data_IF_553413405502
#
_entry.id   IF_553413405502
#
_cell.length_a   1.000
_cell.length_b   1.000
_cell.length_c   1.000
_cell.angle_alpha   90.00
_cell.angle_beta   90.00
_cell.angle_gamma   90.00
#
_symmetry.space_group_name_H-M   'P 1'
#
loop_
_entity.id
_entity.type
_entity.pdbx_description
1 polymer ?
#
# COMPACT_ATOMS: atom_id res chain seq x y z
N UNK A 1 -14.01 14.30 -4.25
CA UNK A 1 -12.74 14.88 -4.00
C UNK A 1 -12.02 13.97 -4.35
N UNK A 2 -10.89 13.64 -5.13
CA UNK A 2 -10.15 13.14 -6.15
C UNK A 2 -8.96 12.09 -4.81
N UNK A 3 -9.11 10.96 -5.14
CA UNK A 3 -8.27 10.17 -4.26
C UNK A 3 -7.69 9.35 -5.52
N UNK A 4 -6.36 9.16 -4.40
CA UNK A 4 -4.80 8.84 -5.26
C UNK A 4 -5.02 7.33 -4.78
N UNK A 5 -4.72 6.51 -6.19
CA UNK A 5 -4.34 4.99 -6.01
C UNK A 5 -2.75 4.64 -6.65
N UNK A 6 -1.70 4.62 -6.09
CA UNK A 6 -0.67 4.39 -6.74
C UNK A 6 -0.24 2.77 -6.42
N UNK A 7 0.11 2.35 -7.89
CA UNK A 7 0.64 1.01 -7.85
C UNK A 7 1.97 1.26 -8.51
N UNK A 8 2.77 -0.20 -8.03
CA UNK A 8 4.43 0.18 -7.90
C UNK A 8 4.87 -1.35 -7.68
N UNK A 9 4.75 -1.94 -8.46
CA UNK A 9 4.80 -3.63 -8.42
C UNK A 9 6.13 -4.12 -9.74
N UNK A 10 6.88 -5.36 -9.42
CA UNK A 10 8.07 -5.30 -10.05
C UNK A 10 7.35 -6.41 -11.20
N UNK A 11 6.41 -6.81 -10.76
CA UNK A 11 5.36 -7.53 -12.18
C UNK A 11 5.18 -6.66 -12.84
N UNK A 12 5.54 -5.76 -13.65
CA UNK A 12 4.93 -4.91 -14.51
C UNK A 12 4.04 -5.32 -15.64
N UNK A 13 3.39 -6.35 -15.79
CA UNK A 13 2.36 -7.05 -16.59
C UNK A 13 0.83 -7.15 -15.85
N UNK A 14 1.22 -7.69 -14.53
CA UNK A 14 0.34 -7.67 -13.46
C UNK A 14 0.14 -6.20 -13.18
N UNK A 15 1.07 -5.35 -12.93
CA UNK A 15 0.29 -4.33 -11.92
C UNK A 15 -0.30 -3.35 -13.57
N UNK A 16 -0.09 -3.56 -14.89
CA UNK A 16 -0.71 -2.90 -15.97
C UNK A 16 -2.10 -3.64 -15.95
N UNK A 17 -2.37 -4.67 -16.00
CA UNK A 17 -3.73 -5.23 -15.93
C UNK A 17 -4.35 -4.88 -14.53
N UNK A 18 -3.71 -4.41 -13.47
CA UNK A 18 -4.59 -3.83 -12.57
C UNK A 18 -4.63 -2.85 -12.62
N UNK A 19 -3.95 -1.64 -13.30
CA UNK A 19 -4.46 -0.45 -13.49
C UNK A 19 -5.24 -0.53 -14.35
N UNK A 20 -5.40 -1.13 -15.81
CA UNK A 20 -6.35 -1.16 -16.67
C UNK A 20 -8.03 -1.68 -15.90
N UNK A 21 -7.53 -2.42 -14.55
CA UNK A 21 -8.85 -3.07 -14.57
C UNK A 21 -9.86 -2.40 -13.90
N UNK A 22 -8.87 -1.66 -12.76
CA UNK A 22 -9.37 -0.15 -12.13
C UNK A 22 -9.67 0.72 -12.57
N UNK A 23 -9.38 0.72 -13.35
CA UNK A 23 -10.08 2.26 -15.03
C UNK A 23 -11.04 1.96 -15.10
N UNK A 24 -11.16 0.78 -15.69
CA UNK A 24 -12.89 0.46 -15.86
C UNK A 24 -13.72 0.34 -14.91
N UNK A 25 -13.22 -0.12 -14.25
CA UNK A 25 -14.09 -0.52 -12.98
C UNK A 25 -14.88 1.00 -12.54
N UNK A 26 -16.53 1.18 -12.76
CA UNK A 26 -16.80 2.63 -11.98
C UNK A 26 -16.93 2.82 -10.53
N UNK A 27 -16.30 1.98 -9.81
CA UNK A 27 -16.13 2.53 -8.47
C UNK A 27 -15.00 3.53 -8.13
N UNK A 28 -14.21 3.36 -8.89
CA UNK A 28 -13.26 4.13 -8.74
C UNK A 28 -13.13 5.45 -9.66
N UNK A 29 -14.28 5.92 -10.49
CA UNK A 29 -14.03 7.04 -11.23
C UNK A 29 -13.86 8.22 -10.72
N UNK A 30 -14.02 8.45 -9.21
CA UNK A 30 -13.30 9.75 -8.31
C UNK A 30 -11.87 9.45 -8.31
N UNK A 31 -11.45 8.42 -8.27
CA UNK A 31 -9.63 7.85 -7.95
C UNK A 31 -8.72 8.11 -9.23
N UNK A 32 -7.38 9.01 -8.96
CA UNK A 32 -6.83 8.70 -9.54
C UNK A 32 -5.59 7.89 -9.55
N UNK A 33 -5.49 7.15 -10.59
CA UNK A 33 -5.22 5.45 -10.98
C UNK A 33 -3.47 6.15 -11.55
N UNK A 34 -2.42 6.02 -10.71
CA UNK A 34 -1.41 5.91 -11.01
C UNK A 34 -0.15 5.02 -11.18
N UNK A 35 0.49 4.29 -12.01
CA UNK A 35 1.25 3.28 -12.34
C UNK A 35 2.57 3.65 -12.52
N UNK A 36 3.81 3.12 -12.33
CA UNK A 36 5.06 3.55 -12.62
C UNK A 36 6.01 3.20 -11.45
N UNK A 37 7.01 3.52 -11.97
CA UNK A 37 8.68 3.46 -10.86
C UNK A 37 8.52 3.71 -9.42
N UNK A 38 9.19 2.57 -8.22
CA UNK A 38 9.02 3.12 -7.07
C UNK A 38 9.89 4.94 -7.18
N UNK A 39 10.64 4.83 -7.90
CA UNK A 39 11.54 6.15 -7.35
C UNK A 39 10.61 7.38 -7.72
N UNK A 40 9.68 7.43 -8.54
CA UNK A 40 8.75 8.28 -8.42
C UNK A 40 7.44 8.48 -7.37
N UNK A 41 6.95 7.22 -7.46
CA UNK A 41 5.42 6.92 -6.80
C UNK A 41 5.59 7.02 -4.91
N UNK A 42 6.99 6.31 -4.95
CA UNK A 42 6.90 6.50 -3.21
C UNK A 42 7.44 7.31 -2.70
N UNK A 43 7.73 8.48 -3.33
CA UNK A 43 8.03 9.71 -2.26
C UNK A 43 7.30 10.70 -2.31
N UNK A 44 6.12 10.22 -2.75
CA UNK A 44 5.09 11.00 -2.63
C UNK A 44 4.14 10.64 -1.24
N UNK A 45 4.14 11.51 0.22
CA UNK A 45 3.86 11.47 1.43
C UNK A 45 1.94 11.87 1.55
N UNK A 46 1.62 11.22 0.76
CA UNK A 46 0.03 11.64 0.70
C UNK A 46 -1.00 10.65 2.10
N UNK A 47 -2.41 10.94 1.91
CA UNK A 47 -3.17 9.82 2.33
C UNK A 47 -4.03 9.35 0.88
N UNK A 48 -3.31 8.89 -0.02
CA UNK A 48 -3.28 7.99 -1.52
C UNK A 48 -3.19 6.62 -0.66
N UNK A 49 -3.95 5.56 -1.57
CA UNK A 49 -3.86 3.94 -1.03
C UNK A 49 -2.26 4.16 -2.04
N UNK A 50 -1.68 2.67 -1.85
CA UNK A 50 -0.55 2.07 -2.20
C UNK A 50 -0.77 0.60 -2.07
N UNK A 51 -0.11 0.45 -3.55
CA UNK A 51 -0.19 -0.85 -3.84
C UNK A 51 2.17 -0.98 -4.52
N UNK A 52 2.07 -2.08 -3.73
CA UNK A 52 3.82 -1.87 -3.56
C UNK A 52 3.91 -3.57 -3.12
N UNK A 53 5.52 -3.68 -4.04
CA UNK A 53 5.79 -5.01 -3.76
C UNK A 53 6.53 -4.97 -2.17
N UNK A 54 6.97 -5.71 -1.65
CA UNK A 54 7.26 -5.64 -0.27
C UNK A 54 8.74 -5.39 0.19
N UNK A 55 9.39 -5.45 -1.11
CA UNK A 55 11.11 -5.90 -1.63
C UNK A 55 10.94 -3.80 -1.17
N UNK A 56 10.07 -2.84 -1.43
CA UNK A 56 9.86 -1.71 -1.99
C UNK A 56 9.70 -1.13 -0.49
N UNK A 57 9.36 -1.45 0.71
CA UNK A 57 8.90 -1.12 2.21
C UNK A 57 9.89 -0.47 2.71
N UNK A 58 11.32 -0.85 2.38
CA UNK A 58 12.32 -0.08 2.97
C UNK A 58 12.82 1.47 2.42
N UNK A 59 12.56 1.42 1.28
CA UNK A 59 12.88 3.01 0.53
C UNK A 59 11.07 3.39 0.62
N UNK A 60 10.44 3.26 1.28
CA UNK A 60 9.22 4.52 1.69
C UNK A 60 9.41 5.12 2.73
N UNK A 61 9.10 6.52 2.63
CA UNK A 61 9.11 7.95 3.15
C UNK A 61 9.12 7.20 4.81
N UNK A 62 9.67 8.08 5.43
CA UNK A 62 9.80 7.89 7.29
C UNK A 62 9.83 8.86 7.84
N UNK A 63 8.89 9.43 8.76
CA UNK A 63 7.47 8.59 8.74
C UNK A 63 6.76 8.28 7.70
N UNK A 64 6.06 7.20 7.65
CA UNK A 64 5.30 6.88 6.20
C UNK A 64 3.17 7.95 7.06
N UNK A 65 2.99 8.04 5.44
CA UNK A 65 1.65 9.30 6.04
C UNK A 65 0.73 7.63 5.56
N UNK A 66 0.17 7.88 6.76
CA UNK A 66 -0.96 6.84 6.85
C UNK A 66 -0.64 5.42 6.49
N UNK A 67 0.10 4.38 7.29
CA UNK A 67 0.43 2.60 6.74
C UNK A 67 -0.44 2.47 6.29
N UNK A 68 -1.90 2.45 7.06
CA UNK A 68 -2.37 1.47 7.06
C UNK A 68 -3.14 1.58 5.61
N UNK A 69 -2.96 2.73 4.65
CA UNK A 69 -3.57 2.98 3.11
C UNK A 69 -2.33 2.08 2.52
N UNK A 70 -1.57 1.25 3.10
CA UNK A 70 -0.35 0.60 2.55
C UNK A 70 -1.27 -0.65 2.32
N UNK A 71 -1.16 -1.26 1.07
CA UNK A 71 -1.11 -3.02 0.18
C UNK A 71 -0.10 -3.11 0.16
N UNK A 72 0.53 -4.27 1.24
CA UNK A 72 1.73 -4.94 0.45
C UNK A 72 1.12 -6.03 -0.16
N UNK A 73 2.30 -6.22 -1.62
CA UNK A 73 2.22 -7.59 -2.55
C UNK A 73 3.78 -8.36 -2.29
N UNK A 74 3.35 -9.62 -2.07
CA UNK A 74 4.67 -9.85 -1.66
C UNK A 74 4.80 -11.30 -2.82
N UNK A 75 5.73 -12.61 -3.16
CA UNK A 75 6.02 -13.53 -3.43
C UNK A 75 6.46 -15.02 -2.91
N UNK A 76 7.08 -14.35 -1.38
CA UNK A 76 7.91 -15.32 -0.74
C UNK A 76 7.41 -14.72 0.91
N UNK A 77 8.29 -15.14 2.19
CA UNK A 77 8.19 -15.12 3.28
C UNK A 77 8.34 -13.34 3.11
N UNK A 78 7.70 -12.82 4.66
CA UNK A 78 7.38 -11.66 5.19
C UNK A 78 8.49 -11.64 6.46
N UNK A 79 8.86 -10.50 6.69
CA UNK A 79 8.77 -10.08 8.24
C UNK A 79 7.38 -9.65 8.43
N UNK A 80 7.06 -10.26 9.74
CA UNK A 80 5.77 -9.93 10.10
C UNK A 80 5.78 -8.48 10.82
N UNK A 81 6.86 -8.75 12.17
CA UNK A 81 7.58 -7.86 12.39
C UNK A 81 7.61 -6.67 12.17
N UNK A 82 8.42 -6.54 10.93
CA UNK A 82 8.68 -5.43 10.64
C UNK A 82 7.82 -4.45 9.84
N UNK A 83 6.81 -5.40 9.21
CA UNK A 83 5.26 -4.73 8.56
C UNK A 83 4.70 -4.30 10.09
N UNK A 84 4.43 -5.34 10.58
CA UNK A 84 3.91 -4.11 11.80
C UNK A 84 4.10 -3.19 12.43
N UNK A 85 5.18 -3.16 12.82
CA UNK A 85 6.05 -1.45 13.37
C UNK A 85 5.97 -0.61 12.24
N UNK A 86 5.93 -1.00 11.09
CA UNK A 86 5.86 -0.06 10.05
C UNK A 86 4.59 0.53 9.64
N UNK A 87 3.53 -0.16 10.69
CA UNK A 87 2.11 0.67 10.56
C UNK A 87 1.38 0.13 9.66
N UNK A 88 1.70 -0.76 8.89
CA UNK A 88 0.53 -1.57 7.25
C UNK A 88 0.23 -2.77 7.84
N UNK A 89 -0.83 -3.10 7.73
CA UNK A 89 -2.11 -3.97 8.02
C UNK A 89 -2.62 -4.82 6.81
N UNK A 90 -2.16 -4.69 5.77
CA UNK A 90 -2.96 -5.75 4.54
C UNK A 90 -1.37 -6.04 3.62
N UNK A 91 -1.24 -7.72 3.88
CA UNK A 91 -0.47 -7.93 3.11
C UNK A 91 -0.82 -9.14 1.80
N UNK A 92 -0.53 -9.20 0.90
CA UNK A 92 -1.54 -9.98 -0.01
C UNK A 92 0.13 -10.98 -0.73
N UNK A 93 -0.50 -11.85 -1.58
CA UNK A 93 -0.11 -12.80 -2.72
C UNK A 93 0.13 -12.09 -3.85
N UNK A 94 1.40 -11.94 -4.57
CA UNK A 94 1.79 -11.94 -5.70
C UNK A 94 0.73 -12.52 -7.02
N UNK A 95 0.25 -13.70 -6.18
CA UNK A 95 -0.40 -14.84 -7.46
C UNK A 95 -2.09 -14.52 -6.96
N UNK A 96 -2.47 -13.40 -5.98
CA UNK A 96 -3.83 -13.35 -5.80
C UNK A 96 -4.66 -12.61 -7.16
N UNK A 97 -5.85 -13.80 -7.45
CA UNK A 97 -6.59 -12.61 -8.33
C UNK A 97 -6.61 -10.53 -8.47
N UNK A 98 -6.64 -9.95 -9.44
CA UNK A 98 -7.38 -8.47 -9.90
C UNK A 98 -8.20 -8.60 -8.82
N UNK A 99 -9.38 -9.06 -8.94
CA UNK A 99 -10.34 -8.61 -7.80
C UNK A 99 -10.59 -8.49 -6.36
N UNK A 100 -9.66 -9.73 -6.11
CA UNK A 100 -9.05 -9.86 -4.59
C UNK A 100 -7.78 -8.47 -4.20
N UNK A 101 -7.18 -8.46 -5.13
CA UNK A 101 -6.17 -6.96 -4.81
C UNK A 101 -7.08 -5.57 -5.17
N UNK A 102 -8.54 -5.67 -5.59
CA UNK A 102 -9.24 -4.41 -6.01
C UNK A 102 -9.61 -4.75 -4.56
N UNK A 103 -10.58 -5.64 -4.00
CA UNK A 103 -11.23 -5.32 -2.75
C UNK A 103 -9.78 -5.17 -1.57
N UNK A 104 -8.92 -5.49 -1.14
CA UNK A 104 -7.87 -4.83 -0.93
C UNK A 104 -7.41 -3.14 -1.05
N UNK A 105 -7.62 -2.75 -1.86
CA UNK A 105 -7.77 -1.31 -2.17
C UNK A 105 -8.67 -0.71 -1.61
N UNK A 106 -9.81 -1.13 -2.03
CA UNK A 106 -11.22 -0.35 -1.42
C UNK A 106 -11.03 -0.81 -0.08
N UNK A 107 -10.80 -2.28 0.49
CA UNK A 107 -10.65 -1.52 1.97
C UNK A 107 -9.65 -0.58 2.68
N UNK A 108 -8.41 -0.78 2.28
CA UNK A 108 -7.61 0.32 2.15
C UNK A 108 -8.10 2.22 2.22
N UNK A 109 -9.39 2.11 1.35
CA UNK A 109 -9.46 3.66 0.50
C UNK A 109 -10.21 3.94 2.29
N UNK A 110 -11.03 3.12 2.60
CA UNK A 110 -11.91 2.92 3.85
C UNK A 110 -11.11 3.32 5.33
N UNK A 111 -10.16 2.95 5.21
CA UNK A 111 -9.05 3.42 6.48
C UNK A 111 -8.97 4.53 7.06
N UNK A 112 -9.14 5.00 8.21
CA UNK A 112 -9.15 6.30 9.03
C UNK A 112 -7.45 6.24 8.88
N UNK A 113 -6.66 7.58 8.60
CA UNK A 113 -5.74 8.12 9.49
C UNK A 113 -5.21 6.79 10.42
N UNK A 114 -4.17 5.90 10.11
CA UNK A 114 -3.74 5.16 11.39
C UNK A 114 -3.11 6.39 12.20
N UNK A 115 -3.59 6.82 13.36
CA UNK A 115 -2.99 7.77 14.51
C UNK A 115 -1.66 6.75 14.91
N UNK A 116 -0.24 6.91 14.48
CA UNK A 116 0.49 6.51 14.81
C UNK A 116 0.36 5.69 16.17
N UNK A 117 0.89 4.51 16.58
CA UNK A 117 0.86 4.02 18.00
C UNK A 117 1.50 4.87 18.48
N UNK A 118 1.04 4.89 20.16
CA UNK A 118 2.14 5.45 21.12
C UNK A 118 3.40 4.56 20.94
N UNK A 119 4.26 5.27 20.53
CA UNK A 119 5.82 4.73 20.36
C UNK A 119 5.77 4.33 22.08
N UNK A 120 6.32 2.85 21.79
CA UNK A 120 6.78 2.19 22.96
C UNK A 120 7.69 3.01 24.07
N UNK A 121 6.74 4.05 24.67
CA UNK A 121 7.96 4.38 25.82
C UNK A 121 8.75 3.34 26.22
N UNK A 122 10.09 3.14 26.22
CA UNK A 122 10.99 2.13 26.86
C UNK A 122 10.04 1.99 28.04
N UNK A 123 10.02 1.33 28.63
CA UNK A 123 9.43 0.85 29.95
C UNK A 123 10.82 0.81 30.71
N UNK A 124 11.33 1.92 30.66
CA UNK A 124 12.55 1.65 31.65
C UNK A 124 11.73 0.97 33.19
N UNK A 125 12.32 -0.50 32.82
CA UNK A 125 12.26 -0.87 34.09
C UNK A 125 12.94 -0.03 35.40
N UNK A 126 12.66 0.03 37.02
CA UNK A 126 13.17 0.66 37.72
C UNK A 126 14.34 -0.26 38.38
#
# INVERSE_FOLDING_TARGET
MLRLVQICLRDHQYAKSLCQYLQADPTFEDCKIVCGEPAELLRENGDGVRVIDVAYLPELPKPLGNPAKTVLMTSGTVDLEQVWESGIVSILQNSESLEYVKLAILAAMLRPGKSGWPQKNRFQRP
#
